data_IF_776488562231
#
_entry.id   IF_776488562231
#
_cell.length_a   1.000
_cell.length_b   1.000
_cell.length_c   1.000
_cell.angle_alpha   90.00
_cell.angle_beta   90.00
_cell.angle_gamma   90.00
#
_symmetry.space_group_name_H-M   'P 1'
#
loop_
_entity.id
_entity.type
_entity.pdbx_description
1 polymer ?
#
# COMPACT_ATOMS: atom_id res chain seq x y z
N UNK A 1 -9.29 5.45 -5.94
CA UNK A 1 -7.95 5.99 -5.48
C UNK A 1 -8.69 7.80 -4.98
N UNK A 2 -9.03 8.34 -5.64
CA UNK A 2 -9.85 9.75 -5.25
C UNK A 2 -10.66 9.15 -3.64
N UNK A 3 -11.66 8.19 -4.17
CA UNK A 3 -12.47 7.99 -2.90
C UNK A 3 -11.26 7.12 -1.72
N UNK A 4 -10.21 6.32 -1.93
CA UNK A 4 -9.83 6.43 -0.91
C UNK A 4 -9.11 7.45 0.02
N UNK A 5 -8.57 8.79 -0.80
CA UNK A 5 -8.51 9.89 -0.29
C UNK A 5 -9.43 10.53 0.34
N UNK A 6 -10.34 10.34 0.31
CA UNK A 6 -11.75 11.06 0.28
C UNK A 6 -12.53 10.29 1.50
N UNK A 7 -12.37 8.59 1.49
CA UNK A 7 -11.99 8.12 3.36
C UNK A 7 -11.09 8.67 3.90
N UNK A 8 -9.99 8.79 3.56
CA UNK A 8 -8.75 9.47 4.54
C UNK A 8 -9.61 10.40 5.49
N UNK A 9 -9.63 11.52 4.50
CA UNK A 9 -10.46 12.85 4.93
C UNK A 9 -11.63 13.14 6.08
N UNK A 10 -12.29 11.99 4.95
CA UNK A 10 -13.65 11.64 5.92
C UNK A 10 -13.33 11.47 7.77
N UNK A 11 -12.11 10.25 7.46
CA UNK A 11 -11.76 9.84 9.00
C UNK A 11 -10.73 10.84 9.97
N UNK A 12 -10.63 11.78 9.11
CA UNK A 12 -10.05 13.06 10.09
C UNK A 12 -8.33 12.94 9.59
N UNK A 13 -8.26 12.14 8.56
CA UNK A 13 -6.46 11.79 7.55
C UNK A 13 -6.11 13.05 7.02
N UNK A 14 -5.40 13.22 6.67
CA UNK A 14 -5.05 14.53 5.68
C UNK A 14 -4.21 13.40 4.43
N UNK A 15 -3.89 13.89 3.33
CA UNK A 15 -3.45 13.50 2.23
C UNK A 15 -2.62 14.79 1.21
N UNK A 16 -1.03 14.40 1.09
CA UNK A 16 -0.45 15.23 -0.13
C UNK A 16 -0.06 14.19 -0.73
N UNK A 17 -0.31 14.55 -2.17
CA UNK A 17 0.48 14.09 -3.28
C UNK A 17 1.40 14.69 -3.23
N UNK A 18 2.76 13.84 -3.64
CA UNK A 18 4.30 13.51 -3.69
C UNK A 18 5.02 12.59 -4.79
N UNK A 19 4.99 13.10 -5.82
CA UNK A 19 4.86 12.14 -7.12
C UNK A 19 6.12 11.43 -6.78
N UNK A 20 6.83 10.12 -6.89
CA UNK A 20 5.51 9.33 -7.63
C UNK A 20 4.55 8.72 -5.93
N UNK A 21 4.59 8.99 -4.70
CA UNK A 21 4.64 8.83 -4.20
C UNK A 21 2.89 9.79 -3.62
N UNK A 22 1.84 9.01 -2.61
CA UNK A 22 0.87 9.89 -1.93
C UNK A 22 1.40 9.59 -0.17
N UNK A 23 1.24 10.74 0.09
CA UNK A 23 1.90 10.81 2.15
C UNK A 23 0.35 11.23 2.72
N UNK A 24 0.11 9.77 3.34
CA UNK A 24 -1.03 9.93 4.62
C UNK A 24 -0.32 10.14 5.90
N UNK A 25 -1.13 10.94 6.46
CA UNK A 25 -1.51 10.73 7.93
C UNK A 25 -2.39 10.67 8.54
N UNK A 26 -2.80 9.85 9.15
CA UNK A 26 -4.47 8.62 9.94
C UNK A 26 -4.02 8.60 11.59
N UNK A 27 -4.42 9.47 12.40
CA UNK A 27 -4.67 8.94 13.54
C UNK A 27 -3.09 9.24 14.65
N UNK A 28 -2.36 10.43 13.77
CA UNK A 28 -1.26 10.36 14.50
C UNK A 28 -0.08 9.82 13.34
N UNK A 29 -0.34 9.02 13.11
CA UNK A 29 0.44 7.82 12.13
C UNK A 29 0.94 8.34 10.72
N UNK A 30 2.19 8.41 10.42
CA UNK A 30 2.07 9.49 8.71
C UNK A 30 2.96 7.58 7.82
N UNK A 31 2.65 7.45 6.85
CA UNK A 31 2.92 6.70 5.65
C UNK A 31 3.09 7.38 4.05
N UNK A 32 4.22 6.86 3.84
CA UNK A 32 4.05 6.85 2.51
C UNK A 32 3.30 5.44 1.19
N UNK A 33 2.46 5.77 0.36
CA UNK A 33 1.85 5.00 -0.37
C UNK A 33 2.47 5.17 -1.85
N UNK A 34 3.25 3.90 -2.22
CA UNK A 34 3.40 4.13 -4.00
C UNK A 34 2.12 3.15 -4.64
N UNK A 35 1.75 4.13 -5.39
CA UNK A 35 0.13 3.02 -6.23
C UNK A 35 1.03 2.25 -7.63
N UNK A 36 1.43 1.63 -7.94
CA UNK A 36 1.67 0.43 -9.00
C UNK A 36 0.33 0.74 -10.05
N UNK A 37 -0.09 1.33 -11.06
CA UNK A 37 -1.20 0.67 -11.53
C UNK A 37 -0.20 0.14 -12.93
N UNK A 38 -0.99 -1.07 -13.55
CA UNK A 38 -0.63 -2.38 -14.28
C UNK A 38 0.30 -2.71 -14.34
N UNK A 39 1.29 -3.03 -15.01
CA UNK A 39 3.19 -3.91 -15.26
C UNK A 39 3.87 -2.28 -14.87
N UNK A 40 3.85 -1.32 -13.91
CA UNK A 40 4.75 -0.50 -13.92
C UNK A 40 5.75 -0.39 -12.71
N UNK A 41 6.92 -1.02 -13.30
CA UNK A 41 7.98 -1.52 -12.01
C UNK A 41 7.92 -0.78 -10.98
N UNK A 42 8.35 -1.60 -10.37
CA UNK A 42 8.84 -1.00 -8.70
C UNK A 42 9.94 -0.08 -8.53
N UNK A 43 9.81 0.88 -8.49
CA UNK A 43 11.23 1.97 -8.41
C UNK A 43 11.67 1.60 -6.86
N UNK A 44 12.46 0.44 -6.90
CA UNK A 44 13.03 -0.02 -5.47
C UNK A 44 14.03 0.91 -4.90
N UNK A 45 15.01 1.77 -5.78
CA UNK A 45 15.84 2.79 -5.26
C UNK A 45 14.94 4.06 -4.47
N UNK A 46 13.83 3.99 -4.32
CA UNK A 46 13.00 5.34 -4.03
C UNK A 46 11.99 4.94 -2.73
N UNK A 47 12.26 3.54 -2.64
CA UNK A 47 11.41 2.95 -1.35
C UNK A 47 12.37 2.94 -0.24
N UNK A 48 11.68 3.52 0.87
CA UNK A 48 12.26 3.45 2.63
C UNK A 48 11.49 2.70 3.01
N UNK A 49 12.10 1.51 4.53
CA UNK A 49 11.16 1.03 5.37
C UNK A 49 10.11 2.02 5.66
N UNK A 50 8.99 1.07 5.75
CA UNK A 50 7.85 1.80 6.35
C UNK A 50 6.85 2.55 5.45
N UNK A 51 7.30 2.17 4.17
CA UNK A 51 6.78 2.59 2.83
C UNK A 51 5.83 1.45 2.75
N UNK A 52 4.41 1.48 1.83
CA UNK A 52 3.29 0.78 1.57
C UNK A 52 3.66 1.29 -0.26
N UNK A 53 3.42 -0.25 -0.43
CA UNK A 53 3.14 -0.11 -2.28
C UNK A 53 1.62 -0.98 -2.61
N UNK A 54 0.96 -0.30 -3.47
CA UNK A 54 -0.33 -0.55 -3.30
C UNK A 54 -0.22 -1.01 -5.15
N UNK A 55 -0.08 -2.27 -5.23
CA UNK A 55 -0.19 -2.96 -6.75
C UNK A 55 -1.19 -3.39 -7.50
N UNK A 56 -1.84 -2.67 -8.72
CA UNK A 56 -3.23 -3.38 -9.25
C UNK A 56 -2.65 -4.80 -10.02
N UNK A 57 -1.66 -4.81 -10.72
CA UNK A 57 -1.09 -6.32 -11.08
C UNK A 57 -0.07 -6.83 -10.37
N UNK A 58 -0.27 -8.39 -10.36
CA UNK A 58 0.62 -9.23 -9.80
C UNK A 58 1.69 -9.27 -9.69
N UNK A 59 2.68 -9.13 -8.47
CA UNK A 59 3.71 -8.87 -7.60
C UNK A 59 4.45 -10.06 -8.15
N UNK A 60 5.24 -10.49 -8.52
CA UNK A 60 6.65 -11.88 -8.87
C UNK A 60 6.74 -12.00 -7.22
N UNK A 61 7.20 -12.81 -7.13
CA UNK A 61 7.58 -13.29 -5.49
C UNK A 61 9.38 -13.14 -5.38
N UNK A 62 9.84 -12.72 -6.26
CA UNK A 62 10.99 -12.14 -6.17
C UNK A 62 11.06 -10.67 -6.07
N UNK A 63 9.92 -9.77 -5.95
CA UNK A 63 9.37 -8.23 -5.97
C UNK A 63 8.99 -8.61 -4.47
N UNK A 64 8.47 -9.23 -3.95
CA UNK A 64 7.84 -9.39 -2.74
C UNK A 64 8.46 -9.39 -1.99
N UNK A 65 9.71 -10.87 -2.08
CA UNK A 65 10.59 -10.78 -1.48
C UNK A 65 11.80 -9.32 -0.98
N UNK A 66 12.05 -9.08 -1.68
CA UNK A 66 12.65 -7.63 -1.79
C UNK A 66 12.06 -6.57 -0.92
N UNK A 67 11.13 -6.61 -1.04
CA UNK A 67 10.26 -5.76 -0.82
C UNK A 67 9.85 -6.10 1.23
N UNK A 68 10.27 -7.16 1.04
CA UNK A 68 9.80 -7.65 2.45
C UNK A 68 11.37 -7.55 3.34
N UNK A 69 12.58 -7.51 2.63
CA UNK A 69 14.15 -7.46 2.89
C UNK A 69 14.26 -5.69 3.03
N UNK A 70 13.65 -4.96 2.60
CA UNK A 70 13.69 -3.48 2.97
C UNK A 70 12.45 -3.13 4.13
N UNK A 71 11.92 -4.37 4.70
CA UNK A 71 10.34 -3.51 5.36
C UNK A 71 9.94 -2.51 5.14
N UNK A 72 9.26 -2.57 3.36
CA UNK A 72 8.82 -2.12 3.03
C UNK A 72 7.12 -3.11 2.77
N UNK A 73 6.13 -2.53 3.52
CA UNK A 73 4.48 -3.37 2.76
C UNK A 73 4.05 -3.10 2.27
N UNK A 74 3.29 -4.06 1.41
CA UNK A 74 2.70 -3.85 -0.04
C UNK A 74 0.86 -4.72 0.15
N UNK A 75 0.76 -4.63 -0.92
CA UNK A 75 -0.98 -4.81 -1.19
C UNK A 75 -1.03 -5.63 -2.73
N UNK A 76 -1.19 -6.47 -3.09
CA UNK A 76 -1.47 -6.91 -4.47
C UNK A 76 -2.47 -7.54 -4.20
N UNK A 77 -3.29 -6.67 -5.39
CA UNK A 77 -4.86 -6.82 -5.76
C UNK A 77 -5.09 -8.01 -6.82
N UNK A 78 -3.85 -8.14 -7.38
CA UNK A 78 -4.33 -9.33 -9.05
C UNK A 78 -4.05 -10.31 -8.02
N UNK A 79 -2.88 -10.83 -7.41
CA UNK A 79 -1.53 -11.81 -6.83
C UNK A 79 -2.66 -11.96 -5.58
N UNK A 80 -4.11 -11.17 -5.37
CA UNK A 80 -4.87 -11.47 -3.95
C UNK A 80 -4.03 -11.73 -2.97
N UNK A 81 -2.91 -11.30 -2.43
CA UNK A 81 -1.92 -10.86 -1.16
C UNK A 81 -1.55 -9.58 -0.79
N UNK A 82 -1.24 -9.72 0.69
CA UNK A 82 -0.73 -8.53 1.21
C UNK A 82 0.57 -8.93 2.02
N UNK A 83 1.29 -8.49 2.64
CA UNK A 83 2.35 -8.18 3.30
C UNK A 83 2.13 -9.04 4.46
N UNK A 84 3.09 -9.98 5.00
CA UNK A 84 3.12 -10.86 6.29
C UNK A 84 2.60 -10.17 7.16
N UNK A 85 3.56 -9.02 7.46
CA UNK A 85 3.49 -7.59 8.21
C UNK A 85 2.91 -6.45 7.71
N UNK A 86 2.10 -5.85 8.63
CA UNK A 86 1.18 -4.76 8.32
C UNK A 86 1.76 -3.54 9.04
N UNK A 87 1.85 -2.17 8.30
CA UNK A 87 1.90 -1.39 8.91
C UNK A 87 0.25 -0.74 9.13
N UNK A 88 -0.13 0.53 9.89
CA UNK A 88 -0.93 1.07 9.85
C UNK A 88 -1.71 1.33 8.67
N UNK A 89 -0.89 1.83 7.79
CA UNK A 89 -1.39 2.20 6.66
C UNK A 89 -2.24 1.09 5.58
N UNK A 90 -0.83 -0.28 5.69
CA UNK A 90 -1.65 -1.15 4.76
C UNK A 90 -2.74 -2.27 5.20
N UNK A 91 -3.09 -2.08 6.82
CA UNK A 91 -4.39 -2.60 7.65
C UNK A 91 -5.47 -1.85 7.31
N UNK A 92 -5.25 -0.21 7.08
CA UNK A 92 -6.60 0.65 7.12
C UNK A 92 -6.99 0.43 5.29
N UNK A 93 -5.52 0.53 4.58
CA UNK A 93 -5.99 -0.03 3.00
C UNK A 93 -6.81 -1.62 2.80
N UNK A 94 -6.44 -1.81 3.67
CA UNK A 94 -6.71 -3.52 3.69
C UNK A 94 -8.40 -3.69 4.03
N UNK A 95 -8.84 -3.36 5.19
CA UNK A 95 -10.10 -2.48 6.01
C UNK A 95 -10.71 -1.64 5.01
N UNK A 96 -10.43 -1.33 4.07
CA UNK A 96 -11.24 0.03 3.02
C UNK A 96 -11.19 -0.97 2.46
N UNK A 97 -10.35 -1.92 1.16
CA UNK A 97 -10.47 -2.77 0.16
C UNK A 97 -12.08 -3.39 0.69
N UNK A 98 -11.61 -4.40 1.77
CA UNK A 98 -12.38 -5.01 2.25
C UNK A 98 -14.05 -4.79 2.13
N UNK A 99 -14.57 -3.55 2.20
CA UNK A 99 -15.78 -3.21 2.23
C UNK A 99 -16.39 -2.90 1.23
N UNK A 100 -15.55 -2.72 0.12
CA UNK A 100 -15.65 -3.47 -1.58
C UNK A 100 -15.69 -4.98 -1.55
N UNK A 101 -15.46 -6.07 -0.91
CA UNK A 101 -15.41 -7.57 -1.35
C UNK A 101 -13.54 -7.64 -1.57
N UNK A 102 -13.03 -7.05 -1.83
CA UNK A 102 -11.56 -7.40 -2.20
C UNK A 102 -10.56 -7.78 -0.57
N UNK A 103 -10.70 -9.38 -0.46
CA UNK A 103 -10.07 -9.64 0.26
C UNK A 103 -8.54 -10.19 0.17
N UNK A 104 -7.16 -9.62 1.08
CA UNK A 104 -5.98 -9.46 0.83
C UNK A 104 -5.24 -10.84 1.55
N UNK A 105 -5.54 -11.90 2.12
CA UNK A 105 -4.61 -12.52 3.17
C UNK A 105 -3.23 -12.75 3.29
N UNK A 106 -3.02 -12.46 4.28
CA UNK A 106 -1.67 -12.38 4.50
C UNK A 106 -0.27 -13.11 3.75
N UNK A 107 0.51 -12.74 3.47
CA UNK A 107 1.56 -13.51 2.38
C UNK A 107 2.59 -14.44 3.93
N UNK A 108 2.97 -15.92 3.68
CA UNK A 108 3.33 -17.01 4.23
C UNK A 108 4.40 -16.81 4.53
#
# INVERSE_FOLDING_TARGET
MKEFDDFVRYHGGAMTEEPPFRRYRVGGRSGRLLWLRGATPVPESALRRGDCVLAESALPEMVREKLRARGVDWLDLEGKTRSREGSALTEELALYLGRYGVRLPRDA
#
